data_IF_201337535258
#
_entry.id   IF_201337535258
#
_cell.length_a   1.000
_cell.length_b   1.000
_cell.length_c   1.000
_cell.angle_alpha   90.00
_cell.angle_beta   90.00
_cell.angle_gamma   90.00
#
_symmetry.space_group_name_H-M   'P 1'
#
loop_
_entity.id
_entity.type
_entity.pdbx_description
1 polymer ?
#
# COMPACT_ATOMS: atom_id res chain seq x y z
N UNK A 1 21.36 -4.23 3.73
CA UNK A 1 21.06 -4.60 5.04
C UNK A 1 19.93 -4.51 6.07
N UNK A 2 19.42 -3.22 5.50
CA UNK A 2 18.48 -2.40 6.62
C UNK A 2 16.90 -3.17 6.18
N UNK A 3 16.38 -4.45 5.56
CA UNK A 3 15.47 -4.77 5.02
C UNK A 3 14.74 -5.90 6.24
N UNK A 4 15.91 -6.85 6.66
CA UNK A 4 15.17 -7.96 7.53
C UNK A 4 14.55 -8.03 9.29
N UNK A 5 15.46 -6.94 9.70
CA UNK A 5 14.26 -6.29 11.19
C UNK A 5 13.11 -5.82 10.99
N UNK A 6 13.09 -4.76 9.92
CA UNK A 6 11.82 -4.52 9.90
C UNK A 6 10.69 -5.19 9.36
N UNK A 7 10.91 -6.23 8.37
CA UNK A 7 10.40 -7.33 7.96
C UNK A 7 9.57 -8.14 9.33
N UNK A 8 10.88 -8.79 10.11
CA UNK A 8 10.37 -9.37 11.06
C UNK A 8 9.83 -8.66 12.28
N UNK A 9 9.72 -7.27 12.72
CA UNK A 9 9.07 -6.71 13.43
C UNK A 9 7.63 -6.85 13.08
N UNK A 10 7.49 -6.07 11.32
CA UNK A 10 5.95 -6.60 10.64
C UNK A 10 5.30 -7.60 11.09
N UNK A 11 6.20 -8.71 10.88
CA UNK A 11 5.20 -9.96 11.14
C UNK A 11 5.18 -10.41 12.60
N UNK A 12 5.71 -9.90 13.68
CA UNK A 12 5.57 -10.23 14.75
C UNK A 12 4.50 -9.18 15.29
N UNK A 13 4.44 -8.19 14.99
CA UNK A 13 3.21 -7.44 15.05
C UNK A 13 1.94 -7.66 14.72
N UNK A 14 1.97 -7.93 13.59
CA UNK A 14 0.69 -8.77 12.81
C UNK A 14 0.59 -10.02 13.42
N UNK A 15 1.52 -10.87 13.65
CA UNK A 15 1.28 -12.74 14.47
C UNK A 15 0.27 -12.34 15.65
N UNK A 16 1.10 -11.23 16.30
CA UNK A 16 0.54 -10.74 17.58
C UNK A 16 -0.97 -10.05 17.71
N UNK A 17 -1.33 -9.58 16.45
CA UNK A 17 -2.55 -8.94 16.43
C UNK A 17 -3.89 -9.23 15.89
N UNK A 18 -3.55 -10.08 14.74
CA UNK A 18 -4.44 -11.10 13.97
C UNK A 18 -4.18 -12.79 14.16
N UNK A 19 -3.54 -13.15 15.06
CA UNK A 19 -3.16 -14.22 15.62
C UNK A 19 -3.38 -15.59 14.26
N UNK A 20 -2.25 -15.27 13.38
CA UNK A 20 -2.53 -15.53 12.48
C UNK A 20 -1.28 -17.25 13.01
N UNK A 21 -2.06 -18.01 12.13
CA UNK A 21 -1.13 -19.30 12.20
C UNK A 21 0.72 -19.40 12.03
N UNK A 22 1.37 -19.80 13.24
CA UNK A 22 2.69 -19.47 13.06
C UNK A 22 3.12 -21.64 13.03
N UNK A 23 2.54 -22.24 12.86
CA UNK A 23 2.58 -23.80 12.93
C UNK A 23 3.02 -24.14 11.41
N UNK A 24 3.76 -25.30 11.58
CA UNK A 24 4.22 -25.97 10.30
C UNK A 24 3.21 -26.91 9.61
N UNK A 25 3.44 -27.44 8.17
CA UNK A 25 2.42 -28.10 7.84
C UNK A 25 1.97 -29.73 8.35
N UNK A 26 3.14 -29.84 9.02
CA UNK A 26 2.89 -31.12 9.40
C UNK A 26 2.33 -31.69 10.05
N UNK A 27 2.25 -30.60 11.36
CA UNK A 27 1.00 -30.38 12.49
C UNK A 27 -0.34 -29.94 12.25
N UNK A 28 -0.30 -29.25 10.78
CA UNK A 28 -2.17 -29.11 10.89
C UNK A 28 -2.52 -30.43 10.12
N UNK A 29 -2.21 -31.37 9.53
CA UNK A 29 -2.36 -32.59 9.24
C UNK A 29 -2.73 -33.70 10.34
N UNK A 30 -2.41 -33.17 11.95
CA UNK A 30 -2.69 -33.93 13.01
C UNK A 30 -3.96 -33.66 13.48
N UNK A 31 -4.70 -32.38 13.17
CA UNK A 31 -6.12 -32.12 13.52
C UNK A 31 -5.86 -31.88 15.17
N UNK A 32 -4.86 -31.62 15.55
CA UNK A 32 -4.85 -31.32 17.12
C UNK A 32 -4.94 -30.18 17.48
N UNK A 33 -4.73 -30.06 19.03
CA UNK A 33 -4.31 -28.61 19.89
C UNK A 33 -3.26 -28.41 20.27
N UNK A 34 -2.59 -27.31 19.54
CA UNK A 34 -1.47 -27.18 19.77
C UNK A 34 -0.89 -26.00 20.47
N UNK A 35 0.10 -25.77 21.13
CA UNK A 35 0.63 -24.76 22.57
C UNK A 35 0.50 -23.91 21.91
N UNK A 36 0.21 -23.21 20.49
CA UNK A 36 0.04 -21.82 19.93
C UNK A 36 -1.62 -21.47 20.34
N UNK A 37 -2.44 -22.61 20.38
CA UNK A 37 -3.71 -22.11 20.68
C UNK A 37 -3.94 -22.21 22.15
N UNK A 38 -3.03 -22.55 22.64
CA UNK A 38 -3.63 -23.26 24.34
C UNK A 38 -3.01 -21.92 24.86
N UNK A 39 -1.99 -20.71 24.12
CA UNK A 39 -1.49 -19.41 24.35
C UNK A 39 -2.23 -18.05 23.56
N UNK A 40 -3.43 -18.49 23.33
CA UNK A 40 -4.21 -17.48 22.18
C UNK A 40 -3.23 -16.61 21.42
N UNK A 41 -2.60 -17.47 20.53
CA UNK A 41 -1.74 -16.89 19.51
C UNK A 41 -1.94 -16.86 18.10
N UNK A 42 -2.73 -18.27 18.11
CA UNK A 42 -3.56 -18.19 16.50
C UNK A 42 -5.14 -19.19 17.10
N UNK A 43 -6.00 -18.21 16.37
CA UNK A 43 -7.13 -18.29 16.05
C UNK A 43 -7.57 -20.20 15.83
N UNK A 44 -6.19 -21.01 15.98
CA UNK A 44 -6.70 -22.56 15.66
C UNK A 44 -7.53 -23.30 14.62
N UNK A 45 -7.44 -22.74 13.22
CA UNK A 45 -7.99 -23.25 12.21
C UNK A 45 -7.76 -24.87 11.67
N UNK A 46 -6.86 -25.15 12.47
CA UNK A 46 -6.23 -26.99 12.34
C UNK A 46 -7.50 -27.79 13.00
N UNK A 47 -8.30 -26.62 13.91
CA UNK A 47 -9.12 -27.28 15.39
C UNK A 47 -10.41 -27.07 14.25
N UNK A 48 -10.96 -25.90 14.03
CA UNK A 48 -11.83 -25.32 13.49
C UNK A 48 -12.56 -26.52 12.23
N UNK A 49 -13.74 -26.57 11.97
CA UNK A 49 -14.19 -27.09 10.54
C UNK A 49 -14.78 -25.72 9.84
N UNK A 50 -14.18 -24.21 10.03
CA UNK A 50 -14.52 -23.30 9.01
C UNK A 50 -13.15 -22.57 8.67
N UNK A 51 -12.72 -22.80 7.79
CA UNK A 51 -12.00 -22.38 6.67
C UNK A 51 -12.12 -20.56 6.25
N UNK A 52 -13.57 -20.47 6.01
CA UNK A 52 -14.12 -18.78 5.90
C UNK A 52 -13.77 -17.87 6.88
N UNK A 53 -13.76 -18.35 7.85
CA UNK A 53 -13.38 -17.26 9.10
C UNK A 53 -12.14 -16.85 9.18
N UNK A 54 -11.07 -17.99 9.26
CA UNK A 54 -9.60 -17.61 8.79
C UNK A 54 -9.57 -17.09 7.94
N UNK A 55 -10.40 -17.31 6.33
CA UNK A 55 -9.61 -16.62 5.29
C UNK A 55 -10.46 -15.19 5.32
N UNK A 56 -11.19 -14.93 6.21
CA UNK A 56 -11.27 -12.99 6.70
C UNK A 56 -10.51 -12.71 7.30
N UNK A 57 -9.41 -13.29 8.19
CA UNK A 57 -8.50 -12.58 9.10
C UNK A 57 -7.00 -13.06 7.82
N UNK A 58 -7.00 -13.76 7.23
CA UNK A 58 -5.98 -13.69 6.58
C UNK A 58 -6.29 -12.14 5.17
N UNK A 59 -7.70 -11.92 4.27
CA UNK A 59 -7.78 -10.61 3.96
C UNK A 59 -7.58 -9.60 4.28
N UNK A 60 -8.00 -9.63 6.35
CA UNK A 60 -7.69 -8.64 6.86
C UNK A 60 -6.32 -8.59 7.18
N UNK A 61 -5.11 -9.03 7.20
CA UNK A 61 -3.60 -8.98 6.92
C UNK A 61 -3.63 -8.79 5.95
N UNK A 62 -3.96 -9.07 4.58
CA UNK A 62 -3.81 -8.41 3.38
C UNK A 62 -3.81 -6.62 3.66
N UNK A 63 -5.28 -6.50 3.82
CA UNK A 63 -5.93 -5.18 3.82
C UNK A 63 -4.61 -4.16 4.59
N UNK A 64 -4.01 -4.66 5.70
CA UNK A 64 -3.39 -3.71 6.62
C UNK A 64 -2.19 -3.60 5.70
N UNK A 65 -1.33 -4.77 5.26
CA UNK A 65 -0.06 -4.99 4.48
C UNK A 65 -0.37 -4.20 3.20
N UNK A 66 -1.70 -3.95 2.85
CA UNK A 66 -1.55 -2.98 1.52
C UNK A 66 -2.13 -1.64 2.07
N UNK A 67 -1.92 -1.07 3.13
CA UNK A 67 -2.72 0.22 3.85
C UNK A 67 -3.95 0.73 3.53
N UNK A 68 -4.72 -0.29 4.10
CA UNK A 68 -6.39 -0.10 3.14
C UNK A 68 -6.94 -0.36 4.65
N UNK A 69 -6.09 -1.05 5.91
CA UNK A 69 -6.98 -1.06 7.10
C UNK A 69 -5.77 -0.43 7.58
N UNK A 70 -6.30 0.35 8.98
CA UNK A 70 -5.46 1.29 10.06
C UNK A 70 -5.82 0.21 11.40
N UNK A 71 -6.32 -0.44 11.52
CA UNK A 71 -6.78 -1.29 12.10
C UNK A 71 -5.80 -1.44 13.71
N UNK A 72 -5.30 -1.76 13.09
CA UNK A 72 -3.85 -2.39 13.84
C UNK A 72 -2.87 -0.75 14.85
N UNK A 73 -2.55 0.18 13.40
CA UNK A 73 -2.47 0.76 14.45
C UNK A 73 -2.94 1.72 15.02
N UNK A 74 -4.30 2.14 15.24
CA UNK A 74 -5.06 2.68 15.96
C UNK A 74 -5.25 2.09 17.16
N UNK A 75 -5.11 0.57 17.33
CA UNK A 75 -4.99 -0.54 18.65
C UNK A 75 -3.75 -0.23 19.35
N UNK A 76 -2.90 -0.09 18.32
CA UNK A 76 -1.43 0.61 19.17
C UNK A 76 -0.99 1.72 19.55
N UNK A 77 -1.78 2.74 19.04
CA UNK A 77 -2.30 3.95 19.84
C UNK A 77 -2.47 4.24 20.95
N UNK A 78 -3.76 3.35 20.92
CA UNK A 78 -4.58 3.16 22.06
C UNK A 78 -3.72 2.36 23.52
N UNK A 79 -2.76 1.19 22.58
CA UNK A 79 -2.24 1.10 24.15
C UNK A 79 -1.21 1.85 24.53
N UNK A 80 -0.73 2.76 23.74
CA UNK A 80 0.18 3.91 24.14
C UNK A 80 -0.47 4.42 24.97
N UNK A 81 -1.03 4.96 24.86
CA UNK A 81 -2.28 6.06 25.70
C UNK A 81 -2.02 5.25 26.46
N UNK A 82 -2.68 3.97 27.08
CA UNK A 82 -3.35 3.38 28.26
C UNK A 82 -1.62 3.53 28.98
N UNK A 83 -0.95 2.79 28.33
CA UNK A 83 0.81 2.62 29.31
C UNK A 83 0.90 4.38 29.65
N UNK A 84 0.67 5.37 28.87
CA UNK A 84 1.25 6.97 29.31
C UNK A 84 0.22 7.02 30.50
N UNK A 85 -1.56 6.42 30.40
CA UNK A 85 -2.05 6.96 31.72
C UNK A 85 -2.09 6.74 33.42
N UNK A 86 -1.17 5.23 32.66
CA UNK A 86 -0.65 4.03 33.97
C UNK A 86 0.72 4.84 34.03
N UNK A 87 0.88 5.82 33.83
CA UNK A 87 2.37 6.38 33.90
C UNK A 87 3.69 5.62 33.73
N UNK A 88 3.35 4.62 32.88
CA UNK A 88 4.75 4.00 32.01
C UNK A 88 5.21 4.31 31.06
N UNK A 89 5.42 5.31 31.36
CA UNK A 89 6.55 6.07 29.81
C UNK A 89 7.61 5.33 29.23
N UNK A 90 8.11 4.28 29.69
CA UNK A 90 9.30 3.68 28.68
C UNK A 90 8.25 2.71 28.10
N UNK A 91 7.41 2.00 28.36
CA UNK A 91 6.48 1.20 27.30
C UNK A 91 5.86 1.96 26.49
N UNK A 92 4.92 3.41 26.98
CA UNK A 92 4.93 4.51 25.90
C UNK A 92 5.60 4.92 24.75
N UNK A 93 6.69 4.96 25.11
CA UNK A 93 8.06 5.52 24.02
C UNK A 93 8.14 3.95 23.14
N UNK A 94 8.66 3.12 23.84
CA UNK A 94 8.59 1.70 23.07
C UNK A 94 7.44 1.40 21.81
N UNK A 95 6.25 1.49 22.21
CA UNK A 95 4.95 1.39 21.42
C UNK A 95 5.27 2.68 20.18
N UNK A 96 5.10 3.96 20.85
CA UNK A 96 5.16 5.25 20.04
C UNK A 96 6.21 4.78 18.84
N UNK A 97 7.43 4.70 19.06
CA UNK A 97 8.89 4.34 18.40
C UNK A 97 8.42 2.75 16.94
N UNK A 98 7.48 1.95 17.68
CA UNK A 98 6.67 1.21 16.99
C UNK A 98 5.94 1.40 15.85
N UNK A 99 5.01 2.30 16.61
CA UNK A 99 4.11 2.78 15.67
C UNK A 99 4.47 3.79 14.17
N UNK A 100 5.40 4.58 14.96
CA UNK A 100 6.22 5.64 13.64
C UNK A 100 6.92 4.85 12.52
N UNK A 101 7.36 3.55 13.04
CA UNK A 101 8.01 2.78 12.09
C UNK A 101 7.29 1.96 11.66
N UNK A 102 6.11 1.25 12.11
CA UNK A 102 4.97 1.03 10.84
C UNK A 102 4.54 1.83 9.98
N UNK A 103 4.19 3.39 10.55
CA UNK A 103 3.57 4.20 9.75
C UNK A 103 4.43 4.22 8.50
N UNK A 104 5.50 4.53 8.77
CA UNK A 104 6.87 4.66 7.58
C UNK A 104 6.74 3.56 6.95
N UNK A 105 6.95 2.41 6.87
CA UNK A 105 6.84 0.97 6.22
C UNK A 105 5.26 0.79 5.66
N UNK A 106 4.09 0.97 6.56
CA UNK A 106 2.82 1.52 5.68
C UNK A 106 2.91 2.53 4.56
N UNK A 107 3.38 3.48 4.86
CA UNK A 107 3.44 4.69 3.81
C UNK A 107 4.11 3.86 2.78
N UNK A 108 5.15 3.55 2.95
CA UNK A 108 6.28 3.02 1.61
C UNK A 108 5.82 2.05 0.85
N UNK A 109 4.78 1.14 1.79
CA UNK A 109 3.95 0.34 0.88
C UNK A 109 2.66 0.30 0.04
N UNK A 110 2.71 1.42 0.56
CA UNK A 110 0.97 2.38 -0.13
C UNK A 110 1.19 2.69 -1.47
N UNK A 111 2.35 3.34 -1.82
CA UNK A 111 2.80 3.16 -3.14
C UNK A 111 3.62 1.67 -4.21
N UNK A 112 4.14 0.89 -3.04
CA UNK A 112 4.74 -0.25 -4.18
C UNK A 112 3.82 -1.42 -3.80
N UNK A 113 2.21 -1.32 -3.00
CA UNK A 113 1.68 -2.70 -2.78
C UNK A 113 0.62 -2.95 -3.48
N UNK A 114 -0.04 -2.06 -4.43
CA UNK A 114 -0.54 -2.38 -5.47
C UNK A 114 -0.85 -3.87 -5.92
N UNK A 115 -1.02 -5.30 -6.28
CA UNK A 115 -0.47 -6.31 -6.45
C UNK A 115 -0.32 -6.06 -8.18
N UNK A 116 0.93 -6.26 -8.60
CA UNK A 116 1.56 -5.70 -9.21
C UNK A 116 0.60 -5.74 -10.46
N UNK A 117 -0.13 -6.54 -10.82
CA UNK A 117 -1.29 -6.73 -12.38
C UNK A 117 -2.35 -6.04 -12.17
N UNK A 118 -2.75 -5.09 -11.12
CA UNK A 118 -4.11 -4.35 -10.96
C UNK A 118 -3.01 -2.89 -10.21
N UNK A 119 -1.99 -2.53 -10.82
CA UNK A 119 -1.82 -1.05 -10.45
C UNK A 119 -2.37 -0.16 -11.19
N UNK A 120 -3.30 0.56 -10.98
CA UNK A 120 -3.92 1.33 -11.66
C UNK A 120 -3.56 3.02 -11.06
N UNK A 121 -2.97 3.47 -11.62
CA UNK A 121 -2.38 4.92 -10.94
C UNK A 121 -2.02 6.27 -12.03
N UNK A 122 -1.97 7.37 -11.42
CA UNK A 122 -1.11 8.08 -12.10
C UNK A 122 0.33 8.14 -11.34
N UNK A 123 1.72 8.31 -11.63
CA UNK A 123 2.57 8.27 -10.73
C UNK A 123 3.20 9.62 -11.11
N UNK A 124 3.37 10.97 -10.17
CA UNK A 124 3.98 11.97 -10.58
C UNK A 124 4.99 12.28 -10.31
N UNK A 125 5.82 12.51 -11.19
CA UNK A 125 7.49 12.43 -10.79
C UNK A 125 7.63 13.95 -10.91
N UNK A 126 8.54 14.38 -9.65
CA UNK A 126 9.09 16.18 -9.94
C UNK A 126 10.62 15.53 -10.09
N UNK A 127 11.29 16.65 -11.69
CA UNK A 127 12.28 16.50 -11.57
C UNK A 127 12.71 17.50 -10.44
N UNK A 128 14.08 17.13 -9.79
CA UNK A 128 14.91 17.86 -8.75
C UNK A 128 15.38 19.24 -9.49
N UNK A 129 15.74 19.16 -10.73
CA UNK A 129 16.08 20.32 -11.49
C UNK A 129 14.41 21.38 -11.40
N UNK A 130 14.51 22.71 -10.82
CA UNK A 130 12.98 23.15 -10.69
C UNK A 130 12.64 23.85 -11.47
N UNK A 131 12.17 23.69 -12.34
CA UNK A 131 11.69 24.32 -13.79
C UNK A 131 10.07 24.33 -13.65
N UNK A 132 9.50 23.89 -12.83
CA UNK A 132 8.13 24.33 -12.40
C UNK A 132 7.25 23.06 -13.72
N UNK A 133 7.64 21.96 -13.68
CA UNK A 133 7.47 21.22 -14.15
C UNK A 133 7.57 19.31 -14.03
N UNK A 134 6.69 18.72 -14.06
CA UNK A 134 5.98 17.20 -13.32
C UNK A 134 5.66 16.84 -14.56
N UNK A 135 6.06 15.42 -14.82
CA UNK A 135 5.86 13.94 -15.41
C UNK A 135 4.42 13.29 -14.48
N UNK A 136 3.67 13.50 -15.13
CA UNK A 136 2.83 12.32 -15.06
C UNK A 136 2.86 10.71 -16.08
N UNK A 137 2.99 9.98 -15.38
CA UNK A 137 3.33 8.12 -15.78
C UNK A 137 1.92 7.73 -15.68
N UNK A 138 1.25 7.38 -16.45
CA UNK A 138 -0.03 6.77 -16.19
C UNK A 138 0.05 5.44 -16.61
N UNK A 139 -0.41 4.98 -15.50
CA UNK A 139 -0.33 3.30 -15.24
C UNK A 139 -1.51 2.18 -15.14
N UNK A 140 -1.41 1.49 -16.12
CA UNK A 140 -2.87 0.70 -16.11
C UNK A 140 -2.48 -0.90 -16.11
N UNK A 141 -3.07 -1.12 -15.38
CA UNK A 141 -3.11 -2.49 -15.30
C UNK A 141 -1.69 -3.69 -14.61
N UNK A 142 -0.75 -2.05 -14.17
CA UNK A 142 0.93 -2.88 -13.93
C UNK A 142 1.78 -1.92 -15.06
N UNK A 143 1.37 -1.55 -16.23
CA UNK A 143 2.24 -1.26 -17.23
C UNK A 143 1.98 -0.04 -17.16
N UNK A 144 3.11 0.81 -18.17
CA UNK A 144 3.12 1.63 -18.55
C UNK A 144 2.71 2.10 -19.48
N UNK A 145 1.61 3.08 -19.37
CA UNK A 145 0.86 3.45 -20.58
C UNK A 145 1.40 4.76 -21.78
N UNK A 146 1.53 5.38 -21.03
CA UNK A 146 2.00 7.22 -20.88
C UNK A 146 2.47 7.69 -20.00
N UNK A 147 3.00 9.20 -20.67
CA UNK A 147 3.64 10.16 -19.83
C UNK A 147 3.34 11.11 -20.05
N UNK A 148 2.87 12.16 -19.36
CA UNK A 148 1.79 13.71 -19.77
C UNK A 148 3.36 14.27 -18.76
N UNK A 149 3.49 15.42 -20.10
CA UNK A 149 4.55 16.89 -19.00
C UNK A 149 3.22 17.73 -18.48
N UNK A 150 3.56 18.41 -17.57
CA UNK A 150 2.22 19.14 -17.06
C UNK A 150 2.90 19.97 -16.09
N UNK A 151 2.58 21.61 -16.43
CA UNK A 151 3.36 22.88 -15.79
C UNK A 151 2.52 22.41 -14.20
N UNK A 152 3.29 23.26 -13.16
CA UNK A 152 2.78 23.57 -11.73
C UNK A 152 2.54 24.58 -11.15
N UNK A 153 1.31 25.19 -11.25
CA UNK A 153 0.47 24.57 -11.40
C UNK A 153 0.27 24.40 -12.77
N UNK A 154 -1.06 23.67 -13.05
CA UNK A 154 -1.05 22.89 -14.40
C UNK A 154 -2.17 23.90 -14.88
N UNK A 155 -1.72 24.31 -16.41
CA UNK A 155 -2.55 24.81 -16.93
C UNK A 155 -4.21 24.43 -17.43
N UNK A 156 -4.92 25.26 -17.83
CA UNK A 156 -5.91 25.00 -18.39
C UNK A 156 -6.07 23.78 -19.31
N UNK A 157 -5.05 24.02 -20.36
CA UNK A 157 -4.90 22.98 -21.63
C UNK A 157 -3.98 21.74 -20.88
N UNK A 158 -3.29 21.58 -19.88
CA UNK A 158 -2.67 20.53 -19.07
C UNK A 158 -3.68 19.45 -18.77
N UNK A 159 -4.45 20.33 -17.69
CA UNK A 159 -6.14 19.88 -17.03
C UNK A 159 -6.76 19.70 -18.24
N UNK A 160 -7.44 20.07 -19.34
CA UNK A 160 -7.87 19.60 -20.30
C UNK A 160 -7.21 18.36 -20.91
N UNK A 161 -5.90 17.80 -21.17
CA UNK A 161 -5.16 16.52 -21.40
C UNK A 161 -5.28 15.90 -20.35
N UNK A 162 -5.01 15.98 -19.25
CA UNK A 162 -4.75 14.88 -18.51
C UNK A 162 -6.34 14.55 -18.24
N UNK A 163 -7.39 14.93 -18.10
CA UNK A 163 -8.90 14.55 -18.32
C UNK A 163 -9.21 13.69 -19.45
N UNK A 164 -9.01 14.01 -20.72
CA UNK A 164 -8.73 13.09 -22.02
C UNK A 164 -8.23 12.03 -21.64
N UNK A 165 -7.18 12.14 -21.23
CA UNK A 165 -6.09 10.79 -21.29
C UNK A 165 -6.79 9.56 -20.31
N UNK A 166 -6.83 10.31 -19.16
CA UNK A 166 -8.00 9.37 -18.08
C UNK A 166 -8.83 8.98 -18.14
N UNK A 167 -9.79 9.78 -19.20
CA UNK A 167 -10.53 9.02 -19.35
C UNK A 167 -10.81 7.66 -20.50
N UNK A 168 -9.87 8.06 -21.36
CA UNK A 168 -9.28 7.36 -22.38
C UNK A 168 -8.89 5.60 -21.28
N UNK A 169 -8.11 5.96 -20.94
CA UNK A 169 -7.42 4.74 -20.45
C UNK A 169 -7.99 4.26 -18.71
N UNK A 170 -8.21 5.30 -18.11
CA UNK A 170 -9.04 4.80 -16.80
C UNK A 170 -10.60 4.05 -16.90
N UNK A 171 -11.58 3.87 -17.96
CA UNK A 171 -12.44 3.55 -18.60
C UNK A 171 -12.67 2.18 -17.62
N UNK A 172 -13.73 2.16 -17.01
CA UNK A 172 -14.81 0.77 -16.56
C UNK A 172 -15.14 -0.24 -17.06
N UNK A 173 -15.07 -0.36 -18.77
CA UNK A 173 -15.17 -1.02 -19.52
C UNK A 173 -13.85 -1.98 -19.40
N UNK A 174 -12.43 -1.62 -19.43
CA UNK A 174 -11.27 -1.90 -19.68
C UNK A 174 -11.07 -3.12 -18.95
N UNK A 175 -10.97 -4.08 -19.62
CA UNK A 175 -10.51 -5.55 -19.03
C UNK A 175 -9.08 -5.84 -18.67
N UNK A 176 -8.57 -6.64 -17.39
CA UNK A 176 -7.05 -6.64 -17.28
C UNK A 176 -6.40 -8.01 -18.24
N UNK A 177 -5.40 -7.61 -18.66
CA UNK A 177 -5.22 -8.44 -19.99
C UNK A 177 -5.45 -10.11 -19.63
N UNK A 178 -5.82 -11.56 -19.82
CA UNK A 178 -5.90 -12.85 -19.52
C UNK A 178 -4.54 -13.23 -19.56
N UNK A 179 -3.58 -13.06 -20.23
CA UNK A 179 -1.86 -13.55 -20.52
C UNK A 179 -1.35 -12.67 -20.70
N UNK A 180 -0.29 -12.52 -19.37
CA UNK A 180 1.34 -11.49 -19.56
C UNK A 180 2.12 -12.10 -20.46
N UNK A 181 3.00 -11.47 -21.44
CA UNK A 181 4.24 -11.71 -22.24
C UNK A 181 5.31 -11.94 -21.29
N UNK A 182 6.92 -12.29 -21.83
CA UNK A 182 7.83 -12.35 -20.98
C UNK A 182 7.59 -10.17 -20.72
N UNK A 183 7.53 -9.99 -21.56
CA UNK A 183 7.70 -8.13 -22.07
C UNK A 183 7.02 -7.74 -20.85
N UNK A 184 5.87 -8.19 -20.90
CA UNK A 184 4.80 -7.66 -19.82
C UNK A 184 5.34 -7.38 -18.50
N UNK A 185 5.78 -8.63 -18.11
CA UNK A 185 6.32 -9.29 -16.95
C UNK A 185 7.25 -8.49 -16.33
N UNK A 186 8.71 -7.83 -17.41
CA UNK A 186 9.90 -7.58 -17.53
C UNK A 186 9.88 -6.12 -17.15
N UNK A 187 8.09 -5.46 -17.81
CA UNK A 187 8.11 -4.05 -17.85
C UNK A 187 7.90 -3.84 -16.54
N UNK A 188 6.37 -4.57 -16.11
CA UNK A 188 5.95 -4.14 -14.21
C UNK A 188 7.01 -4.64 -13.41
N UNK A 189 7.96 -5.42 -13.61
CA UNK A 189 9.23 -5.64 -12.66
C UNK A 189 10.01 -4.37 -12.79
N UNK A 190 10.17 -3.71 -13.85
CA UNK A 190 10.77 -2.70 -14.10
C UNK A 190 10.18 -1.37 -13.47
N UNK A 191 8.82 -0.88 -13.61
CA UNK A 191 7.89 0.07 -13.10
C UNK A 191 8.32 -0.56 -11.33
N UNK A 192 7.42 -1.58 -11.13
CA UNK A 192 8.12 -1.66 -9.58
C UNK A 192 8.90 -1.41 -9.21
N UNK A 193 10.44 -1.58 -9.68
CA UNK A 193 11.78 -1.33 -9.18
C UNK A 193 11.82 -0.30 -9.14
N UNK A 194 11.74 0.77 -9.97
CA UNK A 194 11.76 1.85 -10.26
C UNK A 194 10.81 3.01 -9.06
N UNK A 195 9.84 2.52 -9.71
CA UNK A 195 8.32 3.00 -8.41
C UNK A 195 9.09 3.15 -7.24
N UNK A 196 9.86 1.92 -6.29
CA UNK A 196 10.30 1.44 -5.05
C UNK A 196 11.72 2.75 -5.02
N UNK A 197 12.18 2.77 -6.17
CA UNK A 197 13.75 3.34 -6.19
C UNK A 197 13.47 4.39 -5.77
N UNK A 198 12.49 5.49 -6.95
CA UNK A 198 12.03 6.55 -6.94
C UNK A 198 11.17 7.13 -5.55
N UNK A 199 10.92 6.25 -4.58
CA UNK A 199 9.50 6.64 -3.82
C UNK A 199 8.74 7.98 -3.19
N UNK A 200 10.34 8.63 -2.87
CA UNK A 200 10.21 9.62 -2.12
C UNK A 200 10.50 10.79 -2.85
N UNK A 201 10.93 10.81 -4.44
CA UNK A 201 10.44 11.74 -5.49
C UNK A 201 9.00 11.60 -6.24
N UNK A 202 7.97 10.36 -6.07
CA UNK A 202 6.89 9.71 -6.41
C UNK A 202 5.44 10.35 -5.49
N UNK A 203 4.85 10.94 -5.93
CA UNK A 203 3.15 10.63 -5.63
C UNK A 203 2.54 10.19 -6.59
N UNK A 204 2.18 8.73 -5.93
CA UNK A 204 0.69 8.19 -6.56
C UNK A 204 -0.28 8.25 -6.25
N UNK A 205 -1.52 8.69 -7.40
CA UNK A 205 -2.52 8.83 -7.21
C UNK A 205 -3.17 7.73 -7.78
N UNK A 206 -3.91 7.43 -6.75
CA UNK A 206 -4.24 5.61 -6.90
C UNK A 206 -5.44 5.76 -7.44
N UNK A 207 -6.07 5.14 -8.89
CA UNK A 207 -7.61 5.15 -8.93
C UNK A 207 -7.69 3.72 -9.00
N UNK A 208 -9.31 3.84 -8.33
CA UNK A 208 -10.14 2.45 -8.58
C UNK A 208 -11.62 2.13 -9.08
N UNK A 209 -11.78 1.13 -9.55
CA UNK A 209 -13.37 1.24 -9.86
C UNK A 209 -14.32 1.79 -9.24
N UNK A 210 -14.78 2.25 -8.23
CA UNK A 210 -15.26 3.16 -7.86
C UNK A 210 -15.27 4.84 -7.80
N UNK A 211 -14.21 5.23 -8.47
CA UNK A 211 -13.92 6.28 -8.92
C UNK A 211 -14.17 7.13 -10.80
N UNK A 212 -14.87 7.55 -10.98
CA UNK A 212 -14.53 7.94 -12.04
C UNK A 212 -13.51 8.57 -12.72
N UNK A 213 -13.45 7.95 -14.06
CA UNK A 213 -11.97 8.97 -14.33
C UNK A 213 -11.66 10.63 -13.92
N UNK A 214 -12.85 11.46 -14.17
CA UNK A 214 -12.88 12.72 -13.85
C UNK A 214 -12.19 12.88 -12.45
N UNK A 215 -12.37 12.10 -11.59
CA UNK A 215 -12.21 11.96 -9.82
C UNK A 215 -10.35 11.77 -10.17
N UNK A 216 -9.79 10.89 -10.80
CA UNK A 216 -8.35 10.25 -11.17
C UNK A 216 -7.95 11.96 -11.71
N UNK A 217 -8.65 12.60 -12.78
CA UNK A 217 -7.57 14.00 -13.17
C UNK A 217 -7.67 14.98 -12.01
N UNK A 218 -8.80 15.41 -11.79
CA UNK A 218 -8.35 16.23 -10.08
C UNK A 218 -7.79 15.69 -9.20
N UNK A 219 -7.62 14.76 -8.70
CA UNK A 219 -6.66 14.40 -7.93
C UNK A 219 -5.30 14.64 -8.44
N UNK A 220 -5.11 14.44 -9.56
CA UNK A 220 -3.38 14.49 -10.41
C UNK A 220 -3.61 15.97 -10.61
N UNK A 221 -4.43 16.79 -10.41
CA UNK A 221 -4.46 18.44 -10.66
C UNK A 221 -4.17 18.89 -9.10
N UNK A 222 -4.70 18.24 -8.28
CA UNK A 222 -4.58 19.24 -6.63
C UNK A 222 -3.30 18.33 -6.50
N UNK A 223 -2.62 17.39 -6.59
CA UNK A 223 -1.11 17.04 -6.00
C UNK A 223 -0.25 17.38 -7.07
N UNK A 224 -0.52 18.11 -8.16
CA UNK A 224 -0.02 19.03 -8.97
C UNK A 224 0.01 20.39 -8.53
N UNK A 225 -0.87 21.09 -7.58
CA UNK A 225 -1.03 22.10 -7.01
C UNK A 225 -0.54 22.58 -5.51
N UNK A 226 -0.59 20.83 -4.96
CA UNK A 226 -0.24 21.37 -3.28
C UNK A 226 0.79 21.59 -2.83
N UNK A 227 2.00 20.43 -3.92
CA UNK A 227 3.59 20.77 -3.65
C UNK A 227 4.08 22.09 -4.30
N UNK A 228 3.38 22.85 -4.15
CA UNK A 228 3.71 24.43 -4.35
C UNK A 228 3.98 25.32 -2.99
N UNK A 229 3.07 24.73 -2.20
CA UNK A 229 2.90 25.50 -1.11
C UNK A 229 3.57 24.93 0.21
N UNK A 230 4.15 23.57 -0.17
CA UNK A 230 5.15 22.69 0.64
C UNK A 230 6.72 23.53 0.53
N UNK A 231 7.03 24.12 -0.66
CA UNK A 231 8.34 24.78 -1.35
C UNK A 231 8.55 26.13 -1.18
N UNK A 232 7.38 26.84 -0.88
CA UNK A 232 7.01 28.33 -0.68
C UNK A 232 7.26 28.50 1.02
#
# INVERSE_FOLDING_TARGET
VRNTDQAEMVVDVIGRFFQLRECDDERLHLGQRCLYADMDRCTAPCETDDPEAYAEVVERVRAFLTGRDPSVLDALRDRMRRASDQLDFEKAAQIRDTVEQLERILEKQRVAAAPVRRHNAALVHHDNDWDGRADVLLVRFGRFEEALQCTMPPTAEDQARLREHCHALFDLSAKPPNALSKRDATEIRLLSHWTYAHRDELTAVRWTPDHSPEALATAIEETLAERQEAAA
#
